data_IF_978039348576
#
_entry.id   IF_978039348576
#
_cell.length_a   1.000
_cell.length_b   1.000
_cell.length_c   1.000
_cell.angle_alpha   90.00
_cell.angle_beta   90.00
_cell.angle_gamma   90.00
#
_symmetry.space_group_name_H-M   'P 1'
#
loop_
_entity.id
_entity.type
_entity.pdbx_description
1 polymer ?
2 non-polymer ?
3 non-polymer ?
4 water ?
#
# COMPACT_ATOMS: atom_id res chain seq x y z
N UNK A 1 -10.33 19.99 11.61
CA UNK A 1 -10.64 19.35 12.87
C UNK A 1 -9.64 18.26 13.18
N UNK A 2 -9.77 17.60 14.33
CA UNK A 2 -8.80 16.62 14.78
C UNK A 2 -8.50 15.52 13.79
N UNK A 3 -9.50 15.08 13.03
CA UNK A 3 -9.24 14.00 12.09
C UNK A 3 -8.24 14.39 10.98
N UNK A 4 -8.09 15.69 10.73
CA UNK A 4 -7.11 16.13 9.74
C UNK A 4 -5.69 15.83 10.13
N UNK A 5 -5.46 15.56 11.41
CA UNK A 5 -4.17 15.21 11.91
C UNK A 5 -3.85 13.71 11.86
N UNK A 6 -4.86 12.92 11.56
CA UNK A 6 -4.64 11.51 11.42
C UNK A 6 -3.65 11.28 10.23
N UNK A 7 -2.85 10.23 10.32
CA UNK A 7 -1.90 9.97 9.23
C UNK A 7 -1.49 8.51 9.27
N UNK A 8 -1.03 8.05 8.10
CA UNK A 8 -0.46 6.72 7.94
C UNK A 8 0.84 6.83 7.21
N UNK A 9 1.77 5.98 7.58
CA UNK A 9 2.98 5.76 6.79
C UNK A 9 2.66 4.55 5.92
N UNK A 10 2.58 4.79 4.61
CA UNK A 10 1.95 3.86 3.61
C UNK A 10 2.97 3.44 2.62
N UNK A 11 2.80 2.20 2.16
CA UNK A 11 3.61 1.60 1.12
C UNK A 11 2.63 0.95 0.14
N UNK A 12 2.87 1.12 -1.17
CA UNK A 12 1.95 0.54 -2.13
C UNK A 12 2.71 -0.02 -3.35
N UNK A 13 1.95 -0.88 -4.02
CA UNK A 13 2.25 -1.32 -5.38
C UNK A 13 1.10 -0.79 -6.25
N UNK A 14 1.42 0.02 -7.26
CA UNK A 14 0.43 0.59 -8.16
C UNK A 14 0.64 0.03 -9.57
N UNK A 15 -0.40 -0.54 -10.15
CA UNK A 15 -0.37 -0.94 -11.54
C UNK A 15 -1.65 -0.48 -12.22
N UNK A 16 -1.51 0.14 -13.40
CA UNK A 16 -2.75 0.51 -14.11
C UNK A 16 -3.57 -0.65 -14.55
N UNK A 17 -2.94 -1.76 -14.93
CA UNK A 17 -3.67 -2.90 -15.45
C UNK A 17 -3.96 -3.92 -14.34
N UNK A 18 -5.20 -4.42 -14.35
CA UNK A 18 -5.60 -5.42 -13.39
C UNK A 18 -4.78 -6.70 -13.49
N UNK A 19 -4.45 -7.12 -14.72
CA UNK A 19 -3.70 -8.36 -14.83
C UNK A 19 -2.36 -8.26 -14.11
N UNK A 20 -1.72 -7.09 -14.23
CA UNK A 20 -0.42 -6.89 -13.62
C UNK A 20 -0.51 -6.79 -12.11
N UNK A 21 -1.52 -6.08 -11.58
CA UNK A 21 -1.63 -6.04 -10.12
C UNK A 21 -1.87 -7.44 -9.56
N UNK A 22 -2.57 -8.29 -10.32
CA UNK A 22 -2.75 -9.64 -9.81
C UNK A 22 -1.52 -10.48 -9.88
N UNK A 23 -0.63 -10.23 -10.86
CA UNK A 23 0.70 -10.87 -10.80
C UNK A 23 1.45 -10.45 -9.55
N UNK A 24 1.37 -9.16 -9.19
CA UNK A 24 2.02 -8.69 -7.98
C UNK A 24 1.42 -9.36 -6.74
N UNK A 25 0.09 -9.46 -6.71
CA UNK A 25 -0.57 -10.13 -5.59
C UNK A 25 -0.11 -11.57 -5.45
N UNK A 26 0.05 -12.27 -6.58
CA UNK A 26 0.52 -13.65 -6.50
C UNK A 26 1.93 -13.69 -5.90
N UNK A 27 2.80 -12.73 -6.24
CA UNK A 27 4.11 -12.72 -5.63
C UNK A 27 4.04 -12.50 -4.12
N UNK A 28 3.20 -11.56 -3.64
CA UNK A 28 3.00 -11.40 -2.19
C UNK A 28 2.54 -12.73 -1.55
N UNK A 29 1.61 -13.38 -2.19
CA UNK A 29 1.04 -14.59 -1.60
C UNK A 29 2.01 -15.79 -1.66
N UNK A 30 3.08 -15.66 -2.43
CA UNK A 30 4.18 -16.63 -2.41
C UNK A 30 5.20 -16.36 -1.34
N UNK A 31 5.09 -15.21 -0.68
CA UNK A 31 6.01 -14.85 0.37
C UNK A 31 7.00 -13.76 0.05
N UNK A 32 6.92 -13.16 -1.13
CA UNK A 32 7.91 -12.14 -1.49
C UNK A 32 7.66 -10.87 -0.65
N UNK A 33 8.75 -10.30 -0.14
CA UNK A 33 8.65 -9.08 0.68
C UNK A 33 8.05 -7.96 -0.15
N UNK A 34 7.26 -7.12 0.54
CA UNK A 34 6.47 -6.12 -0.16
C UNK A 34 7.35 -5.17 -0.99
N UNK A 35 8.48 -4.75 -0.43
CA UNK A 35 9.34 -3.82 -1.15
C UNK A 35 9.88 -4.42 -2.46
N UNK A 36 10.14 -5.73 -2.43
CA UNK A 36 10.65 -6.43 -3.60
C UNK A 36 9.54 -6.59 -4.66
N UNK A 37 8.30 -6.81 -4.21
CA UNK A 37 7.19 -6.83 -5.15
C UNK A 37 7.01 -5.45 -5.78
N UNK A 38 7.09 -4.39 -4.96
CA UNK A 38 6.96 -3.05 -5.49
C UNK A 38 8.07 -2.73 -6.50
N UNK A 39 9.31 -3.14 -6.19
CA UNK A 39 10.39 -2.92 -7.16
C UNK A 39 10.06 -3.59 -8.49
N UNK A 40 9.53 -4.82 -8.45
CA UNK A 40 9.23 -5.56 -9.66
C UNK A 40 8.07 -4.97 -10.47
N UNK A 41 7.00 -4.54 -9.78
CA UNK A 41 5.75 -4.23 -10.45
C UNK A 41 5.26 -2.80 -10.32
N UNK A 42 5.60 -2.08 -9.24
CA UNK A 42 4.94 -0.81 -9.04
C UNK A 42 5.34 0.21 -10.10
N UNK A 43 4.36 1.00 -10.49
CA UNK A 43 4.52 2.12 -11.41
C UNK A 43 4.68 3.43 -10.66
N UNK A 44 4.78 3.38 -9.34
CA UNK A 44 4.96 4.55 -8.50
C UNK A 44 5.80 4.13 -7.30
N UNK A 45 6.78 4.95 -6.96
CA UNK A 45 7.66 4.71 -5.82
C UNK A 45 8.43 3.39 -5.95
N UNK A 46 8.64 2.90 -7.15
CA UNK A 46 9.33 1.61 -7.28
C UNK A 46 10.74 1.65 -6.69
N UNK A 47 11.45 2.78 -6.92
CA UNK A 47 12.82 2.85 -6.45
C UNK A 47 12.90 3.03 -4.92
N UNK A 48 11.78 3.31 -4.28
CA UNK A 48 11.64 3.38 -2.85
C UNK A 48 10.90 2.15 -2.30
N UNK A 49 10.81 1.07 -3.08
CA UNK A 49 10.14 -0.11 -2.56
C UNK A 49 8.65 0.09 -2.27
N UNK A 50 8.04 1.04 -3.00
CA UNK A 50 6.66 1.37 -2.81
C UNK A 50 6.37 2.39 -1.72
N UNK A 51 7.39 2.80 -0.97
CA UNK A 51 7.16 3.65 0.20
C UNK A 51 6.70 5.04 -0.22
N UNK A 52 5.51 5.42 0.20
CA UNK A 52 4.96 6.75 0.02
C UNK A 52 5.30 7.67 1.18
N UNK A 53 5.83 7.12 2.26
CA UNK A 53 6.04 7.87 3.46
C UNK A 53 4.73 8.17 4.17
N UNK A 54 4.81 9.16 5.08
CA UNK A 54 3.65 9.58 5.83
C UNK A 54 2.71 10.42 4.98
N UNK A 55 1.42 10.12 5.10
CA UNK A 55 0.34 10.78 4.36
C UNK A 55 -0.73 11.16 5.40
N UNK A 56 -1.10 12.44 5.44
CA UNK A 56 -2.15 12.88 6.35
C UNK A 56 -3.53 12.66 5.74
N UNK A 57 -4.55 12.59 6.60
CA UNK A 57 -5.91 12.47 6.12
C UNK A 57 -6.24 13.69 5.27
N UNK A 58 -6.83 13.42 4.12
CA UNK A 58 -7.17 14.42 3.13
C UNK A 58 -6.20 14.45 1.96
N UNK A 59 -5.03 13.87 2.12
CA UNK A 59 -4.00 13.95 1.12
C UNK A 59 -4.02 12.81 0.13
N UNK A 60 -4.77 11.77 0.42
CA UNK A 60 -4.82 10.55 -0.37
C UNK A 60 -6.14 10.52 -1.16
N UNK A 61 -6.05 9.94 -2.35
CA UNK A 61 -7.23 9.76 -3.17
C UNK A 61 -8.22 8.85 -2.38
N UNK A 62 -9.50 9.11 -2.57
CA UNK A 62 -10.50 8.60 -1.69
C UNK A 62 -10.46 7.10 -1.39
N UNK A 63 -10.49 6.23 -2.42
CA UNK A 63 -10.57 4.80 -2.11
C UNK A 63 -9.30 4.32 -1.42
N UNK A 64 -8.17 4.94 -1.79
CA UNK A 64 -6.90 4.61 -1.14
C UNK A 64 -6.96 4.97 0.34
N UNK A 65 -7.44 6.18 0.63
CA UNK A 65 -7.48 6.67 1.99
C UNK A 65 -8.32 5.76 2.91
N UNK A 66 -9.51 5.40 2.42
CA UNK A 66 -10.41 4.55 3.18
C UNK A 66 -9.75 3.18 3.45
N UNK A 67 -9.10 2.65 2.43
CA UNK A 67 -8.44 1.35 2.59
C UNK A 67 -7.27 1.44 3.56
N UNK A 68 -6.49 2.53 3.48
CA UNK A 68 -5.28 2.64 4.29
C UNK A 68 -5.61 2.79 5.77
N UNK A 69 -6.57 3.67 6.12
CA UNK A 69 -6.90 3.82 7.53
C UNK A 69 -7.58 2.58 8.13
N UNK A 70 -8.05 1.68 7.27
CA UNK A 70 -8.62 0.41 7.70
C UNK A 70 -7.56 -0.64 8.01
N UNK A 71 -6.30 -0.41 7.66
CA UNK A 71 -5.25 -1.40 7.87
C UNK A 71 -4.53 -1.15 9.19
N UNK A 72 -4.29 -2.16 10.01
CA UNK A 72 -3.40 -2.00 11.15
C UNK A 72 -1.96 -1.89 10.67
N UNK A 73 -1.13 -1.27 11.51
CA UNK A 73 0.31 -1.24 11.26
C UNK A 73 0.83 -2.68 11.20
N UNK A 74 1.69 -2.92 10.22
CA UNK A 74 2.35 -4.20 10.08
C UNK A 74 3.79 -3.93 9.63
N UNK A 75 4.60 -4.96 9.60
CA UNK A 75 5.94 -4.90 9.09
C UNK A 75 6.07 -5.83 7.89
N UNK A 76 7.16 -5.66 7.14
CA UNK A 76 7.28 -6.47 5.93
C UNK A 76 7.60 -7.97 6.20
N UNK A 77 7.94 -8.46 7.39
CA UNK A 77 7.94 -9.94 7.57
C UNK A 77 6.57 -10.48 7.88
N UNK A 78 5.73 -9.60 8.44
CA UNK A 78 4.40 -10.01 8.89
C UNK A 78 3.40 -9.00 8.26
N UNK A 79 3.32 -8.96 7.01
CA UNK A 79 2.55 -7.88 6.41
C UNK A 79 1.01 -8.12 6.59
N UNK A 80 0.26 -6.96 6.57
CA UNK A 80 -1.20 -6.96 6.43
C UNK A 80 -1.50 -5.97 5.32
N UNK A 81 -1.99 -6.47 4.19
CA UNK A 81 -2.17 -5.63 3.01
C UNK A 81 -3.59 -5.79 2.48
N UNK A 82 -3.98 -4.81 1.65
CA UNK A 82 -5.28 -4.84 1.02
C UNK A 82 -5.42 -6.02 0.07
N UNK A 83 -6.49 -6.80 0.24
CA UNK A 83 -6.81 -7.87 -0.69
C UNK A 83 -8.33 -7.95 -0.70
N UNK A 84 -8.99 -7.58 -1.79
CA UNK A 84 -8.45 -7.39 -3.14
C UNK A 84 -7.77 -6.03 -3.29
N UNK A 85 -7.07 -5.87 -4.42
CA UNK A 85 -6.51 -4.56 -4.74
C UNK A 85 -7.60 -3.48 -4.80
N UNK A 86 -7.18 -2.26 -4.54
CA UNK A 86 -8.04 -1.09 -4.47
C UNK A 86 -7.91 -0.29 -5.76
N UNK A 87 -9.03 -0.04 -6.43
CA UNK A 87 -9.04 0.76 -7.65
C UNK A 87 -9.22 2.25 -7.32
N UNK A 88 -8.39 3.05 -7.95
CA UNK A 88 -8.52 4.50 -7.91
C UNK A 88 -8.37 5.02 -9.35
N UNK A 89 -8.48 6.31 -9.55
CA UNK A 89 -8.24 6.84 -10.88
C UNK A 89 -6.75 6.67 -11.30
N UNK A 90 -5.84 6.29 -10.40
CA UNK A 90 -4.48 5.99 -10.82
C UNK A 90 -4.31 4.57 -11.36
N UNK A 91 -5.19 3.67 -10.98
CA UNK A 91 -5.02 2.26 -11.26
C UNK A 91 -5.34 1.45 -10.03
N UNK A 92 -4.74 0.26 -9.97
CA UNK A 92 -4.97 -0.68 -8.88
C UNK A 92 -3.80 -0.62 -7.90
N UNK A 93 -4.15 -0.53 -6.61
CA UNK A 93 -3.14 -0.48 -5.57
C UNK A 93 -3.26 -1.68 -4.64
N UNK A 94 -2.11 -2.19 -4.23
CA UNK A 94 -2.02 -3.04 -3.04
C UNK A 94 -1.29 -2.20 -2.00
N UNK A 95 -1.85 -2.09 -0.80
CA UNK A 95 -1.39 -1.14 0.20
C UNK A 95 -1.06 -1.88 1.50
N UNK A 96 0.00 -1.46 2.18
CA UNK A 96 0.23 -1.83 3.58
C UNK A 96 0.60 -0.55 4.34
N UNK A 97 0.46 -0.63 5.67
CA UNK A 97 0.67 0.51 6.55
C UNK A 97 1.73 0.14 7.57
N UNK A 98 2.77 0.99 7.64
CA UNK A 98 3.85 0.72 8.57
C UNK A 98 3.87 1.62 9.80
N UNK A 99 3.01 2.69 9.84
CA UNK A 99 2.97 3.64 10.94
C UNK A 99 1.60 4.30 10.94
N UNK A 100 1.15 4.72 12.13
CA UNK A 100 -0.16 5.32 12.27
C UNK A 100 -0.11 6.40 13.36
N UNK A 101 -0.79 7.50 13.06
CA UNK A 101 -0.93 8.69 13.95
C UNK A 101 -2.35 9.13 14.05
X LIG B 1 10.61 -13.47 10.55
X LIG C 1 -10.21 7.44 -7.32
X LIG D 1 9.57 5.11 -9.83
X LIG D 1 8.38 4.28 -9.66
X LIG D 1 10.49 4.98 -8.70
X LIG D 1 10.27 4.70 -11.06
X LIG D 1 9.19 6.52 -10.04
X LIG E 1 8.28 10.94 4.23
X LIG E 1 6.94 11.34 4.35
X LIG E 1 7.53 10.17 5.37
X LIG E 1 8.42 10.41 2.93
X LIG E 1 9.19 11.99 4.44
X LIG F 1 -12.58 11.46 5.48
X LIG F 1 -13.48 11.14 4.39
X LIG F 1 -13.28 11.32 6.72
X LIG F 1 -11.42 10.59 5.44
X LIG F 1 -12.00 12.78 5.45
X LIG G 1 8.43 -7.62 11.03
X LIG G 1 7.04 -7.92 10.91
X LIG G 1 8.42 -6.50 12.01
X LIG G 1 9.27 -8.71 11.57
X LIG G 1 9.05 -7.22 9.75
#
# INVERSE_FOLDING_TARGET
GPMGSNAVKVRHILCEKHGKIMEAMEKLKSGMRFNEVAAQYSEDKARQGGDLGWMTRGSMVGPFQEAAFALPVSGMDKPVFTDPPVKTKFGYHIIMVEGRK
CL CL
CL CL
SO4 S O1 O2 O3 O4
SO4 S O1 O2 O3 O4
SO4 S O1 O2 O3 O4
SO4 S O1 O2 O3 O4
#
